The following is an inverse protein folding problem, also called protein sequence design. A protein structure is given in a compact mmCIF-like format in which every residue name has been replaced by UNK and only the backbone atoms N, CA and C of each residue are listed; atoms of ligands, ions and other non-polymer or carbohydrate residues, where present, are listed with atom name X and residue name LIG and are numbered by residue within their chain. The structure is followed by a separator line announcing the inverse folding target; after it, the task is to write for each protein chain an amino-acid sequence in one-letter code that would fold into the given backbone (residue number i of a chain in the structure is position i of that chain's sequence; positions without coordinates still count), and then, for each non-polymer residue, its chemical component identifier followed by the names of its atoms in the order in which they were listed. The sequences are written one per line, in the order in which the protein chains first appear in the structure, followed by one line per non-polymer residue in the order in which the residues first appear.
data_IF_688897868389
#
_entry.id   IF_688897868389
#
_cell.length_a   1.000
_cell.length_b   1.000
_cell.length_c   1.000
_cell.angle_alpha   90.00
_cell.angle_beta   90.00
_cell.angle_gamma   90.00
#
_symmetry.space_group_name_H-M   'P 1'
#
loop_
_entity.id
_entity.type
_entity.pdbx_description
1 polymer ?
#
# COMPACT_ATOMS: atom_id res chain seq x y z
N UNK A 1 -3.64 -6.65 -8.69
CA UNK A 1 -4.36 -7.75 -8.75
C UNK A 1 -3.47 -8.97 -9.35
N UNK A 2 -3.62 -10.15 -8.69
CA UNK A 2 -2.02 -10.60 -10.41
C UNK A 2 -3.78 -11.48 -10.97
N UNK A 3 -2.91 -12.22 -11.92
CA UNK A 3 -3.13 -12.64 -13.15
C UNK A 3 -4.02 -13.85 -12.74
N UNK A 4 -3.34 -14.97 -12.06
CA UNK A 4 -3.81 -15.76 -11.48
C UNK A 4 -4.04 -16.26 -9.93
N UNK A 5 -4.44 -17.54 -9.61
CA UNK A 5 -4.35 -17.69 -8.19
C UNK A 5 -2.13 -18.47 -7.82
N UNK A 6 -2.25 -19.04 -8.56
CA UNK A 6 -0.55 -18.95 -8.77
C UNK A 6 0.46 -18.25 -8.81
N UNK A 7 -0.09 -16.82 -9.73
CA UNK A 7 0.82 -15.98 -9.71
C UNK A 7 0.67 -14.93 -8.32
N UNK A 8 -0.64 -14.81 -7.48
CA UNK A 8 -1.35 -14.27 -6.40
C UNK A 8 -0.20 -14.87 -5.13
N UNK A 9 -0.19 -16.31 -5.35
CA UNK A 9 0.40 -17.04 -3.92
C UNK A 9 2.13 -16.71 -4.33
N UNK A 10 2.44 -16.97 -5.50
CA UNK A 10 3.92 -16.59 -5.79
C UNK A 10 4.50 -15.01 -5.28
N UNK A 11 3.94 -14.27 -6.17
CA UNK A 11 4.34 -12.65 -6.16
C UNK A 11 3.78 -12.12 -3.70
N UNK A 12 3.26 -13.26 -3.20
CA UNK A 12 2.98 -13.00 -2.11
C UNK A 12 3.91 -13.94 -1.24
N UNK A 13 4.26 -14.69 -1.55
CA UNK A 13 5.14 -15.64 -0.61
C UNK A 13 6.83 -15.28 -1.34
N UNK A 14 6.81 -14.51 -1.64
CA UNK A 14 8.49 -14.40 -2.76
C UNK A 14 7.74 -12.85 -1.34
N UNK A 15 7.31 -12.25 -1.24
CA UNK A 15 7.37 -10.58 -0.65
C UNK A 15 7.52 -11.30 1.14
N UNK A 16 7.33 -12.30 1.68
CA UNK A 16 7.60 -12.57 3.22
C UNK A 16 9.19 -12.17 3.54
N UNK A 17 9.83 -12.65 2.86
CA UNK A 17 11.48 -12.87 3.37
C UNK A 17 11.83 -11.02 2.96
N UNK A 18 11.35 -10.16 2.22
CA UNK A 18 11.75 -8.53 2.27
C UNK A 18 10.64 -8.13 3.24
N UNK A 19 9.10 -8.72 3.52
CA UNK A 19 8.73 -7.97 4.96
C UNK A 19 9.57 -8.74 6.21
N UNK A 20 9.83 -10.07 6.73
CA UNK A 20 10.75 -10.10 7.46
C UNK A 20 11.98 -9.42 7.39
N UNK A 21 13.27 -9.09 6.48
CA UNK A 21 13.70 -8.27 7.09
C UNK A 21 13.68 -6.66 7.09
N UNK A 22 12.36 -6.31 6.28
CA UNK A 22 12.20 -5.02 6.27
C UNK A 22 11.80 -4.59 8.23
N UNK A 23 11.26 -5.63 8.87
CA UNK A 23 10.90 -5.70 9.70
C UNK A 23 11.90 -5.44 11.31
N UNK A 24 13.21 -6.10 10.49
CA UNK A 24 13.83 -6.49 11.63
C UNK A 24 14.69 -5.32 11.64
N UNK A 25 14.76 -4.17 10.50
CA UNK A 25 15.78 -3.24 10.60
C UNK A 25 14.92 -2.64 11.66
N UNK A 26 13.97 -2.16 11.87
CA UNK A 26 13.02 -1.51 13.14
C UNK A 26 13.92 -1.30 14.26
N UNK A 27 13.85 0.05 14.53
CA UNK A 27 14.54 0.51 15.93
C UNK A 27 13.38 0.62 16.79
N UNK A 28 12.56 1.53 16.32
CA UNK A 28 11.21 2.70 17.00
C UNK A 28 9.92 1.98 16.55
N UNK A 29 8.52 1.94 17.46
CA UNK A 29 7.82 1.55 17.16
C UNK A 29 7.08 2.29 15.85
N UNK A 30 7.25 3.38 15.86
CA UNK A 30 6.75 4.48 14.97
C UNK A 30 7.44 4.41 13.65
N UNK A 31 8.14 3.21 13.09
CA UNK A 31 8.74 3.02 12.05
C UNK A 31 8.15 1.77 11.85
N UNK A 32 7.74 1.09 12.11
CA UNK A 32 6.54 -0.54 11.62
C UNK A 32 5.61 0.23 10.79
N UNK A 33 4.25 1.11 10.60
CA UNK A 33 3.52 1.23 9.94
C UNK A 33 4.79 1.11 8.55
N UNK A 34 5.43 1.99 8.63
CA UNK A 34 6.27 2.09 6.85
C UNK A 34 7.28 0.18 6.65
N UNK A 35 7.44 -0.27 7.48
CA UNK A 35 8.63 -1.33 7.57
C UNK A 35 7.55 -2.76 7.08
N UNK A 36 6.31 -2.64 7.63
CA UNK A 36 5.23 -3.53 7.71
C UNK A 36 4.63 -3.50 6.11
N UNK A 37 4.74 -2.41 5.54
CA UNK A 37 3.91 -2.53 3.88
C UNK A 37 4.64 -3.73 2.82
N UNK A 38 5.36 -4.21 3.01
CA UNK A 38 5.60 -5.13 2.48
C UNK A 38 4.65 -6.63 3.09
N UNK A 39 4.49 -6.71 3.82
CA UNK A 39 3.94 -7.48 4.72
C UNK A 39 2.72 -7.34 4.26
N UNK A 40 2.09 -6.85 4.47
CA UNK A 40 0.59 -6.28 3.88
C UNK A 40 0.23 -6.53 2.64
N UNK A 41 1.41 -6.18 1.41
CA UNK A 41 1.48 -6.27 0.34
C UNK A 41 1.71 -7.92 -0.19
N UNK A 42 1.91 -8.93 1.16
CA UNK A 42 2.01 -10.30 0.58
C UNK A 42 0.75 -10.72 0.99
N UNK A 43 0.19 -10.47 2.37
CA UNK A 43 -1.05 -10.89 2.68
C UNK A 43 -1.92 -10.08 1.39
N UNK A 44 -2.04 -9.25 1.30
CA UNK A 44 -3.60 -8.20 0.20
C UNK A 44 -3.57 -9.47 -1.17
N UNK A 45 -1.83 -9.84 -1.80
CA UNK A 45 -1.59 -11.28 -2.47
C UNK A 45 -2.43 -12.37 -2.28
N UNK A 46 -1.75 -12.55 -1.36
CA UNK A 46 -2.68 -14.28 -0.95
C UNK A 46 -4.07 -14.37 -0.26
N UNK A 47 -4.61 -13.16 0.19
CA UNK A 47 -5.92 -12.89 0.07
C UNK A 47 -6.86 -12.78 -1.15
N UNK A 48 -5.83 -11.91 -2.23
CA UNK A 48 -6.64 -12.19 -3.56
C UNK A 48 -6.65 -13.69 -4.24
N UNK A 49 -5.33 -14.59 -3.69
CA UNK A 49 -5.62 -15.65 -4.36
C UNK A 49 -7.05 -16.40 -3.76
N UNK A 50 -6.92 -16.75 -2.86
CA UNK A 50 -8.65 -17.05 -2.32
C UNK A 50 -10.15 -16.49 -3.01
N UNK A 51 -9.49 -15.36 -3.26
CA UNK A 51 -10.96 -15.02 -4.33
C UNK A 51 -10.71 -15.59 -5.61
N UNK A 52 -9.73 -16.01 -6.16
CA UNK A 52 -9.44 -16.63 -6.84
C UNK A 52 -9.78 -17.97 -7.04
N UNK A 53 -9.70 -18.86 -5.73
CA UNK A 53 -10.03 -20.13 -5.92
C UNK A 53 -11.37 -20.08 -5.40
N UNK A 54 -12.13 -19.29 -5.17
CA UNK A 54 -13.73 -19.12 -4.96
C UNK A 54 -13.87 -19.10 -6.26
N UNK A 55 -13.73 -18.40 -7.55
CA UNK A 55 -14.56 -18.33 -8.52
C UNK A 55 -14.20 -19.32 -9.02
N UNK A 56 -12.91 -20.03 -8.91
CA UNK A 56 -12.45 -21.94 -9.60
C UNK A 56 -13.49 -22.54 -9.08
N UNK A 57 -14.31 -22.42 -7.95
CA UNK A 57 -14.99 -23.57 -6.85
C UNK A 57 -14.10 -24.39 -6.31
N UNK A 58 -12.68 -24.09 -6.16
CA UNK A 58 -12.45 -24.31 -5.05
C UNK A 58 -12.34 -24.33 -3.63
N UNK A 59 -12.64 -23.04 -3.38
CA UNK A 59 -13.63 -22.50 -1.94
C UNK A 59 -14.96 -22.30 -2.11
N UNK A 60 -15.82 -22.22 -1.02
CA UNK A 60 -17.10 -22.26 -0.67
C UNK A 60 -17.31 -20.03 -0.82
N UNK A 61 -18.46 -20.22 -1.38
CA UNK A 61 -18.99 -18.70 -1.96
C UNK A 61 -18.77 -18.20 -0.22
N UNK A 62 -18.69 -18.26 0.51
CA UNK A 62 -18.84 -17.64 1.96
C UNK A 62 -17.04 -17.02 2.05
N UNK A 63 -16.53 -18.04 1.78
CA UNK A 63 -14.97 -18.03 2.05
C UNK A 63 -14.48 -16.96 0.68
N UNK A 64 -14.85 -16.82 -0.70
CA UNK A 64 -14.55 -16.18 -1.42
C UNK A 64 -14.69 -14.84 -0.99
N UNK A 65 -16.61 -14.70 -0.86
CA UNK A 65 -16.81 -13.06 -0.30
C UNK A 65 -16.24 -12.56 0.96
N UNK A 66 -15.76 -13.50 1.84
CA UNK A 66 -15.07 -13.05 2.86
C UNK A 66 -13.75 -12.51 2.59
N UNK A 67 -12.76 -13.09 2.01
CA UNK A 67 -11.54 -12.87 1.26
C UNK A 67 -11.76 -11.26 0.39
N UNK A 68 -12.65 -11.56 -0.72
CA UNK A 68 -13.17 -10.16 -1.26
C UNK A 68 -13.09 -9.04 -0.43
N UNK A 69 -14.23 -9.18 0.54
CA UNK A 69 -14.61 -8.14 1.87
C UNK A 69 -12.86 -7.18 2.20
N UNK A 70 -12.30 -8.70 2.52
CA UNK A 70 -10.68 -8.06 3.52
C UNK A 70 -10.23 -7.29 2.29
N UNK A 71 -9.82 -8.04 1.34
CA UNK A 71 -8.90 -7.60 0.12
C UNK A 71 -9.82 -6.04 -0.13
N UNK A 72 -11.02 -5.89 -0.28
CA UNK A 72 -11.31 -4.43 -0.79
C UNK A 72 -11.30 -3.41 0.91
N UNK A 73 -11.57 -3.68 1.91
CA UNK A 73 -11.42 -3.08 2.78
C UNK A 73 -9.60 -2.81 3.17
N UNK A 74 -8.90 -3.46 3.10
CA UNK A 74 -7.35 -3.65 2.81
C UNK A 74 -7.00 -2.33 1.79
N UNK A 75 -7.56 -2.34 0.72
CA UNK A 75 -6.97 -1.53 -0.65
C UNK A 75 -7.90 -0.04 -0.49
N UNK A 76 -9.19 -0.27 0.09
CA UNK A 76 -9.77 1.56 0.02
C UNK A 76 -9.82 1.70 1.00
N UNK A 77 -10.54 1.26 2.82
CA UNK A 77 -10.14 2.47 3.51
C UNK A 77 -8.63 2.21 3.95
N UNK A 78 -7.87 1.28 4.43
CA UNK A 78 -6.28 1.14 5.17
C UNK A 78 -5.97 1.94 4.81
N UNK A 79 -5.54 1.61 3.59
CA UNK A 79 -4.44 2.56 2.47
C UNK A 79 -4.08 3.74 2.68
N UNK A 80 -5.45 4.15 2.39
CA UNK A 80 -5.62 6.14 2.64
C UNK A 80 -5.05 6.59 4.08
N UNK A 81 -5.42 6.33 5.13
CA UNK A 81 -4.55 6.58 6.22
C UNK A 81 -3.55 5.70 6.63
N UNK A 82 -3.15 4.53 6.40
CA UNK A 82 -2.40 4.08 6.47
C UNK A 82 -1.27 4.35 6.21
N UNK A 83 -0.89 4.73 4.43
CA UNK A 83 0.46 5.45 4.09
C UNK A 83 0.61 7.17 4.55
N UNK A 84 -0.05 7.95 4.60
CA UNK A 84 0.39 9.35 5.12
C UNK A 84 0.69 8.99 6.96
N UNK A 85 0.14 8.39 7.17
CA UNK A 85 0.35 7.89 8.92
C UNK A 85 2.05 7.43 8.93
N UNK A 86 2.24 5.94 7.88
CA UNK A 86 3.38 5.68 7.88
C UNK A 86 4.51 6.88 7.61
N UNK A 87 4.42 7.69 6.76
CA UNK A 87 5.28 8.56 6.27
C UNK A 87 5.66 9.46 7.29
N UNK A 88 4.16 10.23 7.67
CA UNK A 88 4.06 11.25 8.98
C UNK A 88 5.24 10.56 10.01
N UNK A 89 5.02 9.31 10.40
CA UNK A 89 5.80 8.81 11.40
C UNK A 89 7.20 8.60 11.37
N UNK A 90 7.57 8.72 9.87
CA UNK A 90 9.01 8.70 9.55
C UNK A 90 9.77 9.79 9.86
N UNK A 91 8.55 10.75 9.66
CA UNK A 91 9.53 12.24 9.57
C UNK A 91 9.96 12.41 10.80
N UNK A 92 10.68 13.37 10.88
CA UNK A 92 11.53 14.21 12.23
C UNK A 92 10.27 15.20 12.66
N UNK A 93 10.65 15.83 14.43
CA UNK A 93 9.49 15.94 14.73
C UNK A 93 9.45 17.78 13.73
N UNK A 94 10.11 18.58 13.40
CA UNK A 94 9.90 19.76 12.72
C UNK A 94 9.57 19.27 11.26
N UNK A 95 9.89 18.25 10.48
CA UNK A 95 9.48 18.38 9.30
C UNK A 95 7.62 17.40 8.85
N UNK A 96 7.10 17.18 10.10
CA UNK A 96 5.61 16.71 10.49
C UNK A 96 4.71 16.95 9.74
N UNK A 97 4.86 18.91 9.82
CA UNK A 97 3.58 19.73 9.40
C UNK A 97 3.48 19.73 8.10
N UNK A 98 4.39 19.13 7.32
CA UNK A 98 4.25 19.39 5.83
C UNK A 98 3.17 17.97 5.31
N UNK A 99 3.23 16.99 6.02
CA UNK A 99 2.74 15.43 5.62
C UNK A 99 1.31 15.65 6.65
N UNK A 100 1.24 15.61 8.07
CA UNK A 100 0.06 15.76 9.02
C UNK A 100 -1.36 16.62 7.81
N UNK A 101 -1.55 17.44 7.02
CA UNK A 101 -3.01 17.48 6.07
C UNK A 101 -2.99 15.97 5.42
N UNK A 102 -2.43 15.14 4.77
CA UNK A 102 -2.57 14.26 4.34
C UNK A 102 -3.26 13.34 5.11
N UNK A 103 -2.80 12.89 5.87
CA UNK A 103 -3.37 12.20 7.35
C UNK A 103 -5.03 12.29 7.44
N UNK A 104 -5.09 13.58 7.61
CA UNK A 104 -6.48 14.24 8.17
C UNK A 104 -7.32 14.01 6.68
N UNK A 105 -6.95 14.08 5.60
CA UNK A 105 -7.91 13.88 4.20
C UNK A 105 -7.50 12.25 4.06
N UNK A 106 -6.67 11.80 4.53
CA UNK A 106 -6.52 10.11 4.46
C UNK A 106 -7.47 9.25 5.27
N UNK A 107 -7.93 10.05 6.67
CA UNK A 107 -9.00 9.55 7.52
C UNK A 107 -10.39 9.84 6.68
N UNK A 108 -10.66 11.06 6.31
CA UNK A 108 -11.85 10.97 5.75
C UNK A 108 -12.46 10.40 4.79
N UNK A 109 -10.94 10.61 3.46
CA UNK A 109 -11.36 9.11 2.39
C UNK A 109 -11.76 7.92 3.03
N UNK A 110 -10.85 7.21 3.97
CA UNK A 110 -11.07 5.80 4.79
C UNK A 110 -12.16 5.85 4.80
N UNK A 111 -13.35 6.90 6.19
CA UNK A 111 -13.68 6.58 6.23
C UNK A 111 -15.07 6.63 5.61
N UNK A 112 -15.02 7.30 4.58
CA UNK A 112 -16.33 7.86 3.88
C UNK A 112 -16.10 6.13 2.60
N UNK A 113 -14.65 5.59 2.26
CA UNK A 113 -14.74 4.30 1.71
C UNK A 113 -15.36 3.31 2.46
N UNK A 114 -14.16 3.23 3.63
CA UNK A 114 -15.42 2.27 4.80
C UNK A 114 -16.61 2.23 4.81
N UNK A 115 -17.69 3.24 4.90
CA UNK A 115 -18.78 3.34 5.25
C UNK A 115 -19.36 2.53 3.71
N UNK A 116 -18.76 2.62 2.19
CA UNK A 116 -19.84 2.27 1.08
C UNK A 116 -18.97 0.89 0.88
N UNK A 117 -18.36 0.73 1.48
CA UNK A 117 -17.66 -0.84 1.11
C UNK A 117 -18.51 -1.75 2.33
N UNK A 118 -18.57 -1.31 3.89
CA UNK A 118 -19.83 -1.93 4.69
C UNK A 118 -21.42 -2.03 4.62
N UNK A 119 -22.04 -1.24 3.60
CA UNK A 119 -22.82 -0.79 3.67
C UNK A 119 -23.55 -0.96 1.89
N UNK A 120 -22.78 -0.83 0.89
CA UNK A 120 -23.13 -1.22 -0.74
C UNK A 120 -22.76 -2.82 -0.55
N UNK A 121 -23.45 -3.31 -1.53
CA UNK A 121 -23.08 -4.35 -2.45
C UNK A 121 -21.45 -4.57 -3.35
N UNK A 122 -20.84 -5.47 -2.60
CA UNK A 122 -19.69 -5.85 -3.04
C UNK A 122 -19.76 -7.11 -4.49
N UNK A 123 -19.46 -6.66 -5.70
CA UNK A 123 -19.92 -7.30 -6.80
C UNK A 123 -18.08 -8.05 -7.25
N UNK A 124 -18.08 -9.45 -6.98
CA UNK A 124 -16.74 -9.90 -7.52
C UNK A 124 -16.97 -10.15 -9.13
N UNK A 125 -16.22 -9.74 -9.97
CA UNK A 125 -16.16 -10.29 -11.31
C UNK A 125 -14.81 -11.14 -11.85
N UNK A 126 -15.17 -11.90 -12.46
CA UNK A 126 -13.71 -12.96 -13.05
C UNK A 126 -13.86 -12.45 -14.27
N UNK A 127 -12.25 -11.71 -14.68
CA UNK A 127 -12.08 -11.80 -16.11
C UNK A 127 -11.05 -12.53 -16.27
N UNK A 128 -10.81 -12.65 -17.68
CA UNK A 128 -9.80 -13.53 -17.88
C UNK A 128 -8.16 -13.38 -17.33
N UNK A 129 -7.85 -12.11 -17.10
CA UNK A 129 -6.50 -12.00 -16.72
C UNK A 129 -6.61 -11.27 -15.21
N UNK A 130 -7.94 -10.58 -14.85
CA UNK A 130 -7.97 -9.84 -13.17
C UNK A 130 -9.48 -10.32 -12.75
N UNK A 131 -9.27 -10.15 -11.71
CA UNK A 131 -10.72 -9.78 -10.47
C UNK A 131 -11.06 -8.74 -10.79
N UNK A 132 -12.40 -7.95 -10.95
CA UNK A 132 -12.91 -6.64 -10.66
C UNK A 132 -13.97 -6.33 -9.54
N UNK A 133 -13.41 -5.99 -7.86
CA UNK A 133 -14.20 -5.54 -7.42
C UNK A 133 -15.29 -4.26 -7.47
N UNK A 134 -16.26 -4.19 -7.56
CA UNK A 134 -17.23 -3.26 -7.81
C UNK A 134 -17.57 -2.83 -6.43
N UNK A 135 -18.28 -1.53 -6.45
CA UNK A 135 -18.85 -0.90 -4.88
C UNK A 135 -19.50 0.11 -5.57
N UNK A 136 -20.52 0.09 -5.14
CA UNK A 136 -21.43 1.55 -5.51
C UNK A 136 -20.87 2.95 -4.74
N UNK A 137 -19.68 3.18 -5.19
CA UNK A 137 -19.20 4.70 -5.16
C UNK A 137 -19.33 5.72 -6.03
N UNK A 138 -20.81 6.67 -5.34
CA UNK A 138 -20.67 7.98 -6.19
C UNK A 138 -19.82 8.60 -6.24
N UNK A 139 -19.73 9.64 -6.97
CA UNK A 139 -18.39 10.33 -7.42
C UNK A 139 -17.41 10.23 -7.54
N UNK A 140 -16.69 8.56 -8.39
CA UNK A 140 -16.04 8.06 -8.12
C UNK A 140 -14.72 8.63 -8.44
N UNK A 141 -14.44 9.51 -9.72
CA UNK A 141 -13.25 10.39 -9.72
C UNK A 141 -12.83 11.23 -8.65
N UNK A 142 -13.92 12.31 -8.25
CA UNK A 142 -13.29 12.58 -7.18
C UNK A 142 -12.67 12.16 -5.71
N UNK A 143 -13.22 10.85 -5.69
CA UNK A 143 -12.61 9.96 -4.52
C UNK A 143 -11.64 9.67 -5.10
N UNK A 144 -11.57 9.15 -6.22
CA UNK A 144 -9.54 8.49 -6.52
C UNK A 144 -8.60 9.73 -6.25
N UNK A 145 -9.35 10.92 -7.16
CA UNK A 145 -8.14 11.97 -7.07
C UNK A 145 -7.93 12.13 -5.60
N UNK A 146 -8.84 12.28 -4.38
CA UNK A 146 -8.33 12.53 -3.11
C UNK A 146 -7.86 11.22 -2.91
N UNK A 147 -8.01 9.95 -2.71
CA UNK A 147 -7.20 8.72 -2.25
C UNK A 147 -5.73 8.60 -2.94
N UNK A 148 -5.89 9.50 -4.03
CA UNK A 148 -4.46 9.52 -4.71
C UNK A 148 -3.36 10.34 -4.01
N UNK A 149 -4.29 11.47 -3.97
CA UNK A 149 -3.64 12.67 -2.90
C UNK A 149 -2.99 12.01 -1.64
N UNK A 150 -3.96 11.56 -1.14
CA UNK A 150 -3.96 11.01 0.22
C UNK A 150 -2.37 10.07 0.31
N UNK A 151 -2.27 9.08 -0.51
CA UNK A 151 -1.83 7.92 -0.75
C UNK A 151 0.01 8.14 -0.58
N UNK A 152 -0.15 8.91 -2.03
CA UNK A 152 0.87 9.68 -3.06
C UNK A 152 1.46 10.88 -2.61
N UNK A 153 0.82 11.75 -1.93
CA UNK A 153 1.27 12.91 -1.65
C UNK A 153 2.46 13.06 -0.49
N UNK A 154 1.82 12.09 0.98
CA UNK A 154 2.97 12.52 1.83
C UNK A 154 4.44 12.03 1.57
N UNK A 155 4.41 11.34 0.53
CA UNK A 155 5.41 10.76 -0.05
C UNK A 155 6.57 11.58 -0.74
N UNK A 156 5.98 12.20 -1.78
CA UNK A 156 6.25 13.22 -2.38
C UNK A 156 6.71 14.26 -1.78
N UNK A 157 6.14 14.51 -0.29
CA UNK A 157 6.84 16.07 0.05
C UNK A 157 7.85 15.59 1.21
N UNK A 158 7.75 14.24 1.63
CA UNK A 158 8.85 13.88 2.41
C UNK A 158 10.48 14.21 2.49
N UNK A 159 10.88 14.62 3.61
CA UNK A 159 12.26 14.79 3.78
C UNK A 159 13.62 13.75 3.12
N UNK A 160 13.04 12.81 2.47
CA UNK A 160 13.76 11.61 2.49
C UNK A 160 13.67 11.08 1.03
N UNK A 161 14.63 11.44 0.08
CA UNK A 161 14.55 11.49 -1.24
C UNK A 161 13.71 9.48 -2.08
N UNK A 162 14.33 8.64 -0.63
CA UNK A 162 14.01 7.39 -0.99
C UNK A 162 12.78 6.73 -1.04
N UNK A 163 11.99 8.20 0.25
CA UNK A 163 10.50 8.31 0.06
C UNK A 163 9.97 8.99 -0.90
N UNK A 164 10.68 9.93 -1.15
CA UNK A 164 9.87 10.91 -2.13
C UNK A 164 9.92 9.43 -4.00
N UNK A 165 11.03 8.95 -3.82
CA UNK A 165 11.27 7.85 -5.06
C UNK A 165 10.31 6.75 -5.33
N UNK A 166 9.77 6.44 -3.64
CA UNK A 166 8.74 5.40 -3.44
C UNK A 166 7.59 5.88 -3.94
N UNK A 167 7.15 7.58 -3.57
CA UNK A 167 5.61 8.08 -4.06
C UNK A 167 5.94 8.38 -5.58
N UNK A 168 6.92 8.73 -6.07
CA UNK A 168 7.06 8.70 -8.09
C UNK A 168 6.80 7.87 -8.36
N UNK A 169 7.05 6.33 -8.28
CA UNK A 169 7.17 4.94 -9.08
C UNK A 169 5.61 4.62 -8.53
N UNK A 170 5.31 5.03 -7.52
CA UNK A 170 3.52 4.89 -7.56
C UNK A 170 2.30 5.67 -8.03
N UNK A 171 3.09 6.83 -8.34
CA UNK A 171 2.16 7.69 -9.19
C UNK A 171 2.50 7.79 -10.49
N UNK A 172 3.77 6.96 -11.01
CA UNK A 172 3.99 6.43 -12.33
C UNK A 172 3.01 5.17 -12.65
N UNK A 173 3.17 4.20 -11.60
CA UNK A 173 2.33 3.12 -11.76
C UNK A 173 0.72 3.47 -11.70
N UNK A 174 0.37 4.17 -11.07
CA UNK A 174 -1.05 4.61 -10.95
C UNK A 174 -1.25 5.80 -12.62
N UNK A 175 -0.50 6.16 -13.43
CA UNK A 175 -1.24 6.70 -13.74
C UNK A 175 -0.45 5.59 -15.62
N UNK A 176 0.45 4.85 -15.62
CA UNK A 176 0.22 4.29 -16.51
C UNK A 176 -0.71 2.74 -16.46
N UNK A 177 -0.95 2.92 -15.23
CA UNK A 177 -2.63 2.26 -15.16
C UNK A 177 -3.58 2.83 -15.70
N UNK A 178 -3.87 4.11 -15.43
CA UNK A 178 -4.78 4.81 -15.73
C UNK A 178 -5.08 4.94 -16.97
N UNK A 179 -3.55 5.29 -17.56
CA UNK A 179 -4.05 4.90 -19.57
C UNK A 179 -3.72 3.58 -20.35
N UNK A 180 -3.44 2.87 -19.53
CA UNK A 180 -2.91 1.77 -20.52
C UNK A 180 -4.36 1.15 -20.46
N UNK A 181 -5.42 0.94 -19.59
CA UNK A 181 -6.95 0.49 -19.66
C UNK A 181 -6.91 -1.03 -20.83
N UNK A 182 -6.12 -1.58 -20.54
CA UNK A 182 -5.97 -3.35 -21.40
C UNK A 182 -5.42 -3.91 -21.17
N UNK A 183 -5.94 -5.32 -20.19
CA UNK A 183 -5.51 -6.51 -19.85
C UNK A 183 -3.82 -7.13 -18.98
N UNK A 184 -3.30 -5.30 -19.50
CA UNK A 184 -1.98 -5.45 -18.34
C UNK A 184 -2.01 -5.30 -17.10
N UNK A 185 -2.68 -4.59 -16.77
CA UNK A 185 -3.27 -4.46 -15.19
C UNK A 185 -2.74 -5.29 -14.02
N UNK A 186 -2.98 -6.72 -14.64
CA UNK A 186 -2.89 -7.42 -13.47
C UNK A 186 -1.62 -7.51 -12.74
N UNK A 187 -0.60 -7.90 -14.03
CA UNK A 187 1.27 -8.10 -13.70
C UNK A 187 1.72 -6.73 -13.56
N UNK A 188 1.43 -5.42 -14.07
CA UNK A 188 2.00 -4.19 -13.11
C UNK A 188 2.04 -4.01 -12.03
N UNK A 189 0.73 -4.23 -11.27
CA UNK A 189 0.87 -4.14 -10.25
C UNK A 189 1.60 -5.26 -9.13
N UNK A 190 1.49 -6.26 -9.45
CA UNK A 190 2.57 -7.41 -8.69
C UNK A 190 4.10 -7.06 -8.97
N UNK A 191 4.43 -7.13 -9.96
CA UNK A 191 5.93 -6.26 -10.19
C UNK A 191 6.05 -4.77 -9.51
N UNK A 192 5.04 -3.84 -9.48
CA UNK A 192 5.34 -2.72 -8.84
C UNK A 192 5.21 -2.61 -7.44
N UNK A 193 4.52 -3.68 -6.49
CA UNK A 193 4.36 -4.15 -5.54
C UNK A 193 5.66 -4.76 -5.06
N UNK A 194 6.34 -5.41 -5.52
CA UNK A 194 8.21 -5.87 -5.56
C UNK A 194 8.72 -5.29 -5.25
N UNK A 195 9.00 -4.16 -6.57
CA UNK A 195 9.61 -3.42 -6.61
C UNK A 195 9.59 -2.01 -5.12
N UNK A 196 8.45 -1.28 -4.70
CA UNK A 196 8.43 -1.13 -3.53
C UNK A 196 8.39 -1.56 -2.59
N UNK A 197 8.17 -2.86 -2.34
CA UNK A 197 8.52 -3.48 -0.97
C UNK A 197 9.92 -3.60 -1.13
N UNK A 198 11.03 -3.95 -2.07
CA UNK A 198 12.39 -3.80 -2.23
C UNK A 198 12.92 -2.42 -1.54
N UNK A 199 12.04 -1.35 -1.85
CA UNK A 199 12.82 0.45 -1.62
C UNK A 199 12.52 0.69 -0.60
N UNK A 200 11.23 0.10 0.36
CA UNK A 200 10.69 -0.21 1.43
C UNK A 200 11.79 -0.33 2.54
N UNK A 201 12.54 -2.24 2.03
CA UNK A 201 13.25 -2.29 2.61
C UNK A 201 14.96 -1.60 3.04
N UNK A 202 15.23 -1.44 1.56
CA UNK A 202 16.44 -0.80 1.12
C UNK A 202 16.43 0.65 2.19
N UNK A 203 15.52 1.45 2.04
CA UNK A 203 15.06 2.33 3.10
C UNK A 203 15.37 2.00 4.77
N UNK A 204 14.68 1.08 4.96
CA UNK A 204 14.85 0.50 6.18
C UNK A 204 16.49 0.37 6.55
N UNK A 205 16.62 -0.41 5.84
CA UNK A 205 18.54 -0.78 6.21
C UNK A 205 19.47 0.35 6.06
N UNK A 206 18.73 1.25 5.08
CA UNK A 206 19.66 2.49 5.26
C UNK A 206 19.62 3.56 6.40
N UNK A 207 18.23 3.58 6.95
CA UNK A 207 17.60 4.47 8.35
C UNK A 207 18.29 3.65 9.39
N UNK A 208 18.68 2.31 9.34
CA UNK A 208 19.07 1.37 10.56
C UNK A 208 20.46 2.18 10.52
N UNK A 209 21.18 2.38 9.85
CA UNK A 209 22.74 3.29 9.80
C UNK A 209 22.76 4.69 10.61
N UNK A 210 21.44 5.49 10.62
CA UNK A 210 21.25 6.66 11.46
C UNK A 210 21.33 6.85 12.95
N UNK A 211 21.94 7.34 13.88
CA UNK A 211 22.07 7.77 14.87
C UNK A 211 20.50 8.32 15.19
N UNK A 212 20.11 7.81 16.61
CA UNK A 212 18.47 8.54 16.99
C UNK A 212 18.27 9.92 16.82
N UNK A 213 19.12 10.58 17.44
CA UNK A 213 19.20 12.23 17.27
C UNK A 213 18.62 12.51 15.42
N UNK A 214 18.98 12.09 14.65
CA UNK A 214 19.40 12.28 13.57
C UNK A 214 17.70 11.72 13.11
N UNK A 215 17.32 10.77 13.53
CA UNK A 215 16.04 9.61 13.34
C UNK A 215 14.73 10.75 13.86
N UNK A 216 14.84 10.94 14.99
CA UNK A 216 13.67 11.37 15.96
C UNK A 216 13.69 13.17 15.89
N UNK A 217 14.84 14.19 15.99
CA UNK A 217 14.52 14.85 15.61
C UNK A 217 15.53 15.72 14.34
N UNK A 218 15.92 14.76 13.25
CA UNK A 218 16.53 15.85 11.91
C UNK A 218 17.60 16.31 12.04
N UNK A 219 18.23 16.30 13.53
CA UNK A 219 19.68 16.58 13.22
C UNK A 219 20.45 16.08 12.32
N UNK A 220 21.47 17.40 11.88
CA UNK A 220 22.54 17.08 11.14
C UNK A 220 23.72 15.45 11.91
N UNK A 221 24.47 15.05 10.67
CA UNK A 221 24.91 14.01 11.63
C UNK A 221 26.21 15.07 11.87
N UNK A 222 26.65 14.39 13.67
CA UNK A 222 27.70 15.48 13.37
C UNK A 222 29.11 14.77 12.68
N UNK A 223 29.59 15.55 12.05
CA UNK A 223 31.34 14.69 11.29
C UNK A 223 31.92 14.29 12.49
N UNK A 224 32.06 12.46 12.77
CA UNK A 224 33.56 12.08 13.14
C UNK A 224 34.60 12.74 12.65
N UNK A 225 34.99 13.54 13.62
CA UNK A 225 36.39 14.27 13.34
C UNK A 225 37.37 13.08 13.66
#
# INVERSE_FOLDING_TARGET
MCFSIEADVVAGVALLPVAALSLREVRHVREVPFAALPLLFALHQLTEALVWAGLEGHVSAGVMQAAATVYVLFAFPVLPTLVPLAVLLLEPKGARLRVAPFVALGLVVSAHLAYVVLNGPLVVEGHDHAIVYRIDLQHGMFWAVLYIAATVGPALLSGYPSIVAFGALNLVGLSLVALIYRDAFASLWCVLAALLSVMVLLHMYRRRRLPDPHRLRGQPLVPVH
#
